data_IF_451473850651
#
_entry.id   IF_451473850651
#
_cell.length_a   1.000
_cell.length_b   1.000
_cell.length_c   1.000
_cell.angle_alpha   90.00
_cell.angle_beta   90.00
_cell.angle_gamma   90.00
#
_symmetry.space_group_name_H-M   'P 1'
#
loop_
_entity.id
_entity.type
_entity.pdbx_description
1 polymer ?
#
# COMPACT_ATOMS: atom_id res chain seq x y z
N UNK A 1 0.85 -4.08 -6.61
CA UNK A 1 1.53 -2.85 -5.74
C UNK A 1 1.76 -3.95 -4.82
N UNK A 2 3.21 -3.74 -4.43
CA UNK A 2 4.37 -4.31 -3.59
C UNK A 2 4.47 -3.28 -2.47
N UNK A 3 4.12 -3.53 -1.09
CA UNK A 3 4.38 -2.54 0.32
C UNK A 3 5.32 -2.75 0.96
N UNK A 4 6.26 -1.80 1.63
CA UNK A 4 7.56 -1.50 1.94
C UNK A 4 7.48 -0.48 3.00
N UNK A 5 8.35 -0.96 3.97
CA UNK A 5 8.16 -0.15 5.68
C UNK A 5 9.67 0.67 5.02
N UNK A 6 9.03 1.91 5.00
CA UNK A 6 10.33 3.01 4.82
C UNK A 6 11.18 3.05 5.99
N UNK A 7 12.78 2.98 5.39
CA UNK A 7 13.65 3.06 6.83
C UNK A 7 13.99 0.98 7.63
N UNK A 8 13.31 0.33 6.57
CA UNK A 8 13.45 -0.57 7.24
C UNK A 8 14.08 -1.53 5.91
N UNK A 9 15.45 -2.08 6.24
CA UNK A 9 16.27 -1.92 7.64
C UNK A 9 16.56 -0.19 7.33
N UNK A 10 16.88 0.53 6.84
CA UNK A 10 17.47 1.53 6.34
C UNK A 10 16.75 2.38 5.72
N UNK A 11 17.16 3.98 5.45
CA UNK A 11 16.79 4.88 4.48
C UNK A 11 17.29 4.40 3.12
N UNK A 12 18.32 4.14 3.19
CA UNK A 12 19.56 4.02 2.16
C UNK A 12 18.87 2.60 1.62
N UNK A 13 18.63 1.32 1.87
CA UNK A 13 17.80 0.40 1.22
C UNK A 13 16.37 0.41 1.07
N UNK A 14 15.60 0.87 1.98
CA UNK A 14 14.43 1.44 1.45
C UNK A 14 14.57 2.59 0.14
N UNK A 15 15.84 3.36 -0.55
CA UNK A 15 15.54 3.94 -1.68
C UNK A 15 15.99 2.76 -2.63
N UNK A 16 16.81 2.36 -2.38
CA UNK A 16 17.19 0.83 -3.26
C UNK A 16 16.58 -0.19 -3.98
N UNK A 17 15.57 -0.35 -2.61
CA UNK A 17 14.10 -1.08 -2.76
C UNK A 17 13.09 -0.58 -3.79
N UNK A 18 13.06 0.95 -3.45
CA UNK A 18 11.87 1.15 -4.10
C UNK A 18 12.42 1.39 -6.21
N UNK A 19 13.38 1.58 -6.43
CA UNK A 19 14.17 1.77 -7.68
C UNK A 19 14.13 0.50 -7.93
N UNK A 20 14.36 -0.34 -7.64
CA UNK A 20 14.47 -1.66 -7.76
C UNK A 20 12.91 -2.30 -7.96
N UNK A 21 12.18 -2.03 -7.33
CA UNK A 21 10.93 -3.01 -7.58
C UNK A 21 10.17 -1.98 -8.25
N UNK A 22 10.22 -1.15 -8.70
CA UNK A 22 10.06 -0.01 -10.31
C UNK A 22 10.57 -0.97 -11.49
N UNK A 23 11.78 -1.34 -10.93
CA UNK A 23 12.69 -1.83 -12.79
C UNK A 23 11.64 -3.09 -12.73
N UNK A 24 11.38 -3.97 -11.67
CA UNK A 24 10.37 -5.41 -11.17
C UNK A 24 9.29 -5.11 -12.38
N UNK A 25 8.49 -4.13 -12.27
CA UNK A 25 7.57 -4.02 -13.26
C UNK A 25 6.42 -3.79 -11.98
N UNK A 26 6.68 -3.18 -10.95
CA UNK A 26 5.56 -2.53 -9.99
C UNK A 26 4.93 -1.77 -10.50
N UNK A 27 3.45 -1.96 -10.64
CA UNK A 27 2.68 -0.16 -11.20
C UNK A 27 2.06 0.90 -9.99
N UNK A 28 2.29 0.16 -8.56
CA UNK A 28 2.28 1.20 -7.51
C UNK A 28 2.67 0.77 -6.42
N UNK A 29 3.59 1.89 -6.01
CA UNK A 29 4.81 0.99 -4.53
C UNK A 29 3.78 2.10 -3.61
N UNK A 30 3.73 1.46 -2.46
CA UNK A 30 2.86 1.61 -1.14
C UNK A 30 4.44 1.45 -0.16
N UNK A 31 4.53 2.68 0.02
CA UNK A 31 5.46 3.03 1.40
C UNK A 31 4.74 3.91 2.46
N UNK A 32 5.04 2.16 3.15
CA UNK A 32 4.41 2.82 5.17
C UNK A 32 5.56 3.47 5.85
N UNK A 33 4.87 4.71 6.39
CA UNK A 33 5.34 5.19 7.68
C UNK A 33 5.44 4.82 8.65
N UNK A 34 6.92 4.27 9.31
CA UNK A 34 7.04 4.03 10.24
C UNK A 34 6.24 4.48 11.75
N UNK A 35 5.43 3.79 12.51
CA UNK A 35 4.92 4.60 13.22
C UNK A 35 4.78 3.83 14.87
N UNK A 36 5.07 4.07 16.06
CA UNK A 36 5.58 3.25 16.97
C UNK A 36 3.96 2.67 17.54
N UNK A 37 2.78 2.94 17.18
CA UNK A 37 1.51 2.45 17.84
C UNK A 37 0.93 1.62 16.78
N UNK A 38 1.05 1.22 15.89
CA UNK A 38 0.73 0.80 14.50
C UNK A 38 -0.41 -0.59 14.77
N UNK A 39 -1.64 -0.21 15.47
CA UNK A 39 -2.73 -0.87 15.87
C UNK A 39 -3.46 -1.73 15.01
N UNK A 40 -3.35 -0.64 13.87
CA UNK A 40 -4.23 -1.60 12.59
C UNK A 40 -3.29 -2.59 11.29
N UNK A 41 -1.67 -2.41 11.82
CA UNK A 41 -0.97 -3.24 11.43
C UNK A 41 -0.93 -4.91 11.93
N UNK A 42 -0.71 -5.93 10.79
CA UNK A 42 -0.13 -7.42 11.58
C UNK A 42 1.19 -7.51 11.73
N UNK A 43 1.47 -8.31 12.28
CA UNK A 43 2.73 -8.49 13.41
C UNK A 43 4.12 -8.37 12.35
N UNK A 44 4.00 -8.16 11.34
CA UNK A 44 5.26 -7.99 10.04
C UNK A 44 5.35 -7.04 10.33
N UNK A 45 4.76 -6.16 9.66
CA UNK A 45 4.41 -4.89 9.69
C UNK A 45 4.97 -3.75 10.84
N UNK A 46 4.25 -4.40 12.08
CA UNK A 46 4.70 -3.85 13.72
C UNK A 46 6.34 -4.04 13.57
N UNK A 47 6.63 -5.11 13.40
CA UNK A 47 8.45 -5.46 13.55
C UNK A 47 9.06 -4.89 12.60
N UNK A 48 8.63 -4.55 11.80
CA UNK A 48 9.24 -3.61 10.17
C UNK A 48 9.09 -2.24 10.80
N UNK A 49 8.26 -1.72 11.22
CA UNK A 49 8.02 -0.10 12.01
C UNK A 49 9.04 -0.22 12.84
N UNK A 50 9.15 -1.18 13.97
CA UNK A 50 9.78 -1.27 14.95
C UNK A 50 11.50 -0.65 14.67
N UNK A 51 12.04 -1.73 13.31
CA UNK A 51 13.24 -1.75 13.05
C UNK A 51 13.71 -0.24 12.33
N UNK A 52 12.81 0.10 11.21
CA UNK A 52 12.97 1.59 10.97
C UNK A 52 12.93 2.47 12.00
N UNK A 53 12.01 2.68 13.20
CA UNK A 53 12.33 3.67 14.25
C UNK A 53 13.35 3.18 14.95
N UNK A 54 13.94 2.60 15.06
CA UNK A 54 15.26 2.62 15.64
C UNK A 54 16.31 3.50 14.94
N UNK A 55 16.33 3.53 13.79
CA UNK A 55 17.41 4.33 13.14
C UNK A 55 16.25 6.16 12.90
N UNK A 56 15.67 6.37 13.84
CA UNK A 56 15.19 7.58 13.95
C UNK A 56 14.39 8.34 12.62
N UNK A 57 13.66 7.48 11.90
CA UNK A 57 13.15 7.51 10.55
C UNK A 57 12.20 8.69 11.01
N UNK A 58 12.04 9.84 10.64
CA UNK A 58 10.96 10.74 10.35
C UNK A 58 10.35 10.93 9.27
N UNK A 59 9.11 11.53 9.44
CA UNK A 59 8.05 11.67 8.01
C UNK A 59 8.66 12.68 7.23
N UNK A 60 9.90 13.65 7.65
CA UNK A 60 10.26 14.76 6.45
C UNK A 60 11.06 14.21 6.25
N UNK A 61 12.25 13.04 6.61
CA UNK A 61 13.22 12.18 5.53
C UNK A 61 12.23 11.49 4.52
N UNK A 62 10.97 10.64 4.69
CA UNK A 62 10.58 10.10 3.66
C UNK A 62 10.34 10.89 2.76
N UNK A 63 9.56 11.85 2.75
CA UNK A 63 9.40 12.69 2.34
C UNK A 63 10.34 13.05 1.45
N UNK A 64 11.81 13.64 1.61
CA UNK A 64 12.76 14.02 0.74
C UNK A 64 13.39 12.93 -0.20
N UNK A 65 13.59 11.83 0.36
CA UNK A 65 13.59 10.04 -0.29
C UNK A 65 12.57 9.77 -1.75
N UNK A 66 11.36 10.45 -1.30
CA UNK A 66 10.65 10.49 -2.21
C UNK A 66 11.06 11.22 -3.24
N UNK A 67 11.42 12.96 -2.93
CA UNK A 67 12.32 13.64 -3.85
C UNK A 67 13.04 13.09 -4.96
N UNK A 68 13.95 12.01 -3.99
CA UNK A 68 15.17 12.11 -4.30
C UNK A 68 14.88 11.09 -5.98
N UNK A 69 14.13 9.78 -5.38
CA UNK A 69 14.07 8.86 -5.97
C UNK A 69 12.72 9.12 -7.15
N UNK A 70 12.03 10.15 -6.94
CA UNK A 70 10.93 10.64 -8.16
C UNK A 70 11.87 11.41 -9.60
N UNK A 71 13.43 11.54 -9.29
CA UNK A 71 13.98 11.74 -10.21
C UNK A 71 14.05 10.56 -11.60
N UNK A 72 14.54 9.51 -10.62
CA UNK A 72 15.03 8.45 -11.99
C UNK A 72 13.22 7.57 -11.96
N UNK A 73 12.40 7.61 -11.55
CA UNK A 73 11.39 6.24 -11.84
C UNK A 73 10.20 7.40 -11.73
N UNK A 74 9.08 6.77 -12.59
CA UNK A 74 7.68 7.43 -12.61
C UNK A 74 6.42 6.66 -12.26
N UNK A 75 7.00 5.62 -11.76
CA UNK A 75 6.20 4.61 -11.01
C UNK A 75 5.39 4.80 -9.56
N UNK A 76 4.04 5.57 -9.81
CA UNK A 76 3.38 5.84 -8.49
C UNK A 76 3.69 5.38 -7.04
N UNK A 77 3.74 6.56 -6.45
CA UNK A 77 4.11 6.00 -5.02
C UNK A 77 2.88 6.62 -3.96
N UNK A 78 2.72 5.54 -3.23
CA UNK A 78 1.83 5.95 -2.06
C UNK A 78 1.76 5.86 -0.71
N UNK A 79 2.02 6.97 0.13
CA UNK A 79 1.89 6.76 1.85
C UNK A 79 0.81 6.37 1.86
N UNK A 80 1.25 5.01 3.10
CA UNK A 80 0.23 4.61 4.04
C UNK A 80 0.84 4.77 5.54
N UNK A 81 0.22 5.74 6.12
CA UNK A 81 0.34 6.07 7.18
C UNK A 81 -1.03 6.18 8.59
N UNK A 82 -0.35 6.59 9.61
CA UNK A 82 -1.07 6.63 10.46
C UNK A 82 -1.77 8.40 10.89
N UNK A 83 -3.07 8.97 11.33
CA UNK A 83 -3.40 9.92 11.22
C UNK A 83 -2.37 11.29 11.91
N UNK A 84 -1.85 10.78 12.91
CA UNK A 84 -1.31 11.26 13.93
C UNK A 84 0.13 11.73 13.19
N UNK A 85 0.72 10.74 12.25
CA UNK A 85 2.24 11.49 11.82
C UNK A 85 2.14 12.79 11.13
N UNK A 86 0.72 12.48 10.56
CA UNK A 86 0.54 13.32 9.27
C UNK A 86 -0.26 15.03 10.06
N UNK A 87 -1.02 14.56 11.53
CA UNK A 87 -1.62 15.67 11.99
C UNK A 87 -0.54 16.38 12.69
N UNK A 88 0.61 16.07 13.37
CA UNK A 88 1.87 16.62 13.63
C UNK A 88 2.60 17.16 12.91
N UNK A 89 2.63 16.96 11.64
CA UNK A 89 3.38 17.70 10.32
C UNK A 89 2.52 18.84 10.15
N UNK A 90 1.15 18.38 10.25
CA UNK A 90 0.56 19.75 9.36
C UNK A 90 -0.39 19.50 8.33
N UNK A 91 -1.60 19.18 8.46
CA UNK A 91 -2.16 18.91 6.84
C UNK A 91 -1.93 19.65 5.79
N UNK A 92 -1.94 21.17 5.72
CA UNK A 92 -1.50 21.61 4.50
C UNK A 92 0.07 21.61 4.08
N UNK A 93 0.80 21.58 5.52
CA UNK A 93 2.32 20.82 5.01
C UNK A 93 2.50 20.03 4.63
N UNK A 94 1.70 19.16 4.85
CA UNK A 94 1.84 17.63 4.88
C UNK A 94 1.50 17.82 3.24
N UNK A 95 0.47 17.90 3.26
CA UNK A 95 -0.59 17.80 1.72
C UNK A 95 1.05 18.81 0.46
N UNK A 96 1.25 19.40 0.52
CA UNK A 96 2.07 20.67 0.15
C UNK A 96 3.58 20.02 -0.34
N UNK A 97 4.26 19.49 1.39
CA UNK A 97 5.25 19.05 0.67
C UNK A 97 5.65 17.60 -0.30
N UNK A 98 4.36 16.68 0.37
CA UNK A 98 4.06 15.14 -0.56
C UNK A 98 3.65 15.70 -1.79
N UNK A 99 3.36 16.32 -2.20
CA UNK A 99 3.29 16.49 -3.53
C UNK A 99 3.98 17.26 -4.47
N UNK A 100 5.23 18.44 -3.84
CA UNK A 100 6.19 18.56 -4.26
C UNK A 100 7.40 17.89 -4.42
N UNK A 101 7.08 16.98 -3.54
CA UNK A 101 8.33 15.79 -3.67
C UNK A 101 7.83 14.29 -4.64
N UNK A 102 6.31 14.40 -4.86
CA UNK A 102 5.79 13.35 -6.10
C UNK A 102 5.36 12.45 -5.45
N UNK A 103 4.64 12.24 -4.31
CA UNK A 103 4.04 11.23 -3.78
C UNK A 103 2.50 11.34 -4.43
N UNK A 104 2.20 10.67 -5.03
CA UNK A 104 1.07 10.42 -5.34
C UNK A 104 -0.78 10.16 -5.12
N UNK A 105 -0.60 9.36 -3.40
CA UNK A 105 -1.66 9.00 -2.82
C UNK A 105 -1.64 8.93 -1.48
N UNK A 106 -2.40 9.16 -0.63
CA UNK A 106 -1.98 8.79 0.69
C UNK A 106 -3.39 8.13 1.21
N UNK A 107 -2.50 7.22 1.67
CA UNK A 107 -4.01 6.00 2.77
C UNK A 107 -3.57 5.96 4.49
N UNK A 108 -4.80 6.82 4.88
CA UNK A 108 -4.67 7.26 6.77
C UNK A 108 -5.35 5.69 6.35
N UNK A 109 -4.72 4.89 7.87
CA UNK A 109 -5.70 3.78 8.50
C UNK A 109 -6.51 3.84 9.39
N UNK A 110 -6.56 4.78 10.09
CA UNK A 110 -7.37 4.99 11.20
C UNK A 110 -7.55 6.51 11.16
N UNK A 111 -8.50 7.28 9.83
CA UNK A 111 -8.68 7.94 9.24
C UNK A 111 -10.05 7.51 9.00
N UNK A 112 -11.82 7.69 9.51
CA UNK A 112 -12.54 7.38 9.03
C UNK A 112 -12.96 8.28 7.69
N UNK A 113 -13.41 7.89 6.78
CA UNK A 113 -13.85 9.64 5.24
C UNK A 113 -14.52 10.65 6.45
N UNK A 114 -15.73 10.34 7.34
CA UNK A 114 -16.43 11.15 7.69
C UNK A 114 -15.42 12.31 8.67
N UNK A 115 -14.30 12.09 9.15
CA UNK A 115 -13.56 12.72 9.78
C UNK A 115 -12.33 13.59 8.55
N UNK A 116 -12.49 12.89 7.57
CA UNK A 116 -11.14 13.07 6.55
C UNK A 116 -11.32 14.49 5.91
N UNK A 117 -12.16 15.43 6.45
CA UNK A 117 -12.65 16.43 5.65
C UNK A 117 -11.63 18.00 5.51
N UNK A 118 -10.86 18.22 5.98
CA UNK A 118 -9.58 19.21 6.74
C UNK A 118 -8.53 18.53 5.60
N UNK A 119 -7.75 17.07 5.74
CA UNK A 119 -6.81 16.32 4.97
C UNK A 119 -7.07 15.87 3.46
N UNK A 120 -8.30 15.76 3.26
CA UNK A 120 -8.85 15.63 2.23
C UNK A 120 -8.84 16.73 1.22
N UNK A 121 -9.60 17.96 1.83
CA UNK A 121 -9.35 19.42 1.16
C UNK A 121 -7.90 19.95 0.83
N UNK A 122 -7.03 19.53 1.81
CA UNK A 122 -5.80 20.14 1.36
C UNK A 122 -5.13 19.00 0.69
N UNK A 123 -5.25 17.84 0.94
CA UNK A 123 -4.59 16.85 -0.57
C UNK A 123 -5.32 17.22 -1.77
N UNK A 124 -6.42 17.00 -1.79
CA UNK A 124 -7.21 17.90 -2.92
C UNK A 124 -6.49 18.61 -3.86
N UNK A 125 -6.42 19.96 -2.90
CA UNK A 125 -6.06 21.09 -3.39
C UNK A 125 -4.13 21.24 -3.89
N UNK A 126 -3.52 20.14 -3.42
CA UNK A 126 -2.70 19.56 -4.19
C UNK A 126 -2.32 18.66 -5.06
N UNK A 127 -3.37 17.96 -5.61
CA UNK A 127 -3.39 17.04 -6.84
C UNK A 127 -2.69 15.73 -6.05
N UNK A 128 -3.10 15.34 -5.05
CA UNK A 128 -2.76 14.23 -4.00
C UNK A 128 -4.03 13.59 -4.11
N UNK A 129 -3.76 11.86 -4.08
CA UNK A 129 -4.99 10.93 -4.50
C UNK A 129 -5.12 10.82 -2.56
N UNK A 130 -6.42 10.52 -2.13
CA UNK A 130 -6.84 10.08 -1.23
C UNK A 130 -7.80 8.47 -0.90
N UNK A 131 -7.11 7.82 -0.34
CA UNK A 131 -7.48 6.25 -0.47
C UNK A 131 -7.99 6.02 0.42
N UNK A 132 -9.24 5.01 0.49
CA UNK A 132 -10.05 4.72 1.95
C UNK A 132 -9.63 3.10 1.39
N UNK A 133 -9.73 2.62 2.78
CA UNK A 133 -10.00 1.37 2.80
C UNK A 133 -11.80 0.82 3.11
N UNK A 134 -11.86 -0.29 2.09
CA UNK A 134 -13.23 -1.20 2.41
C UNK A 134 -13.18 -2.36 3.28
N UNK A 135 -13.49 -2.29 4.36
CA UNK A 135 -13.55 -4.07 5.11
C UNK A 135 -14.57 -4.36 4.83
N UNK A 136 -14.93 -6.16 4.68
CA UNK A 136 -15.33 -7.39 4.91
C UNK A 136 -16.96 -6.89 5.66
N UNK A 137 -16.49 -6.24 6.17
CA UNK A 137 -17.73 -5.42 7.09
C UNK A 137 -18.88 -4.40 6.99
N UNK A 138 -17.88 -3.76 5.92
CA UNK A 138 -18.69 -2.74 5.34
C UNK A 138 -20.27 -2.86 4.27
N UNK A 139 -21.25 -2.07 5.29
CA UNK A 139 -22.30 -1.94 4.46
C UNK A 139 -22.47 -1.61 2.75
N UNK A 140 -23.37 -1.40 1.96
CA UNK A 140 -23.54 -1.07 0.66
C UNK A 140 -23.73 0.39 0.99
N UNK A 141 -24.17 0.76 1.97
CA UNK A 141 -24.41 2.68 2.10
C UNK A 141 -23.40 2.75 2.85
N UNK A 142 -22.10 2.31 3.38
CA UNK A 142 -20.84 2.56 3.56
C UNK A 142 -19.72 2.45 2.19
N UNK A 143 -20.22 1.42 1.49
CA UNK A 143 -19.26 1.63 0.75
C UNK A 143 -19.41 2.61 -0.78
N UNK A 144 -20.49 2.91 -0.41
CA UNK A 144 -20.71 3.95 -1.18
C UNK A 144 -20.65 5.16 -1.06
N UNK A 145 -20.34 5.75 0.58
CA UNK A 145 -19.68 6.82 1.08
C UNK A 145 -18.29 7.26 0.79
N UNK A 146 -17.87 5.53 1.00
CA UNK A 146 -16.28 5.73 1.26
C UNK A 146 -15.83 5.63 -0.72
N UNK A 147 -16.44 4.80 -1.22
CA UNK A 147 -16.41 5.35 -2.82
C UNK A 147 -16.69 6.61 -3.20
N UNK A 148 -17.42 7.35 -2.49
CA UNK A 148 -17.41 9.11 -3.20
C UNK A 148 -16.94 10.07 -2.61
N UNK A 149 -15.94 9.53 -1.62
CA UNK A 149 -14.71 10.73 -1.06
C UNK A 149 -13.46 10.07 -1.30
N UNK A 150 -13.32 8.70 -2.20
CA UNK A 150 -12.01 7.97 -2.42
C UNK A 150 -11.61 8.72 -3.87
N UNK A 151 -10.67 8.89 -4.02
CA UNK A 151 -9.61 9.15 -5.64
C UNK A 151 -8.69 8.26 -5.59
N UNK A 152 -8.16 8.29 -7.05
CA UNK A 152 -6.68 7.13 -7.58
C UNK A 152 -7.38 5.60 -7.29
N UNK A 153 -7.54 4.64 -6.29
CA UNK A 153 -8.45 3.35 -6.05
C UNK A 153 -9.31 3.39 -4.82
N UNK A 154 -10.13 2.32 -4.59
CA UNK A 154 -10.72 1.79 -3.08
C UNK A 154 -9.34 0.79 -2.85
N UNK A 155 -9.30 0.52 -1.53
CA UNK A 155 -8.64 -0.69 -1.15
C UNK A 155 -9.47 -1.52 -0.72
N UNK A 156 -9.62 -2.84 -0.73
CA UNK A 156 -10.45 -3.73 -0.22
C UNK A 156 -9.74 -4.57 0.21
N UNK A 157 -9.82 -4.83 1.63
CA UNK A 157 -8.90 -5.05 3.01
C UNK A 157 -9.81 -6.82 2.94
N UNK A 158 -9.55 -7.95 2.23
CA UNK A 158 -9.75 -9.06 2.00
C UNK A 158 -9.54 -9.60 3.96
N UNK A 159 -10.42 -10.30 4.68
CA UNK A 159 -10.62 -11.05 6.03
C UNK A 159 -9.60 -12.21 5.69
N UNK A 160 -9.91 -12.76 4.85
CA UNK A 160 -9.45 -14.15 4.30
C UNK A 160 -7.90 -14.34 3.85
N UNK A 161 -7.34 -14.68 4.52
CA UNK A 161 -6.01 -15.52 4.54
C UNK A 161 -6.41 -16.16 3.55
N UNK A 162 -5.77 -16.78 2.51
CA UNK A 162 -5.83 -17.39 1.76
C UNK A 162 -4.97 -19.10 2.18
N UNK A 163 -5.41 -19.43 3.21
CA UNK A 163 -4.86 -20.54 3.78
C UNK A 163 -5.86 -21.59 4.35
N UNK A 164 -6.70 -22.41 3.90
CA UNK A 164 -7.41 -23.27 3.74
C UNK A 164 -8.10 -23.60 2.36
N UNK A 165 -8.53 -24.92 2.23
CA UNK A 165 -9.19 -25.77 0.87
C UNK A 165 -11.12 -25.29 1.41
N UNK A 166 -10.89 -24.16 0.34
CA UNK A 166 -12.82 -23.44 0.73
C UNK A 166 -12.59 -22.97 -0.86
N UNK A 167 -13.61 -23.37 -1.64
CA UNK A 167 -14.09 -22.74 -2.80
C UNK A 167 -14.85 -21.78 -1.99
N UNK A 168 -15.40 -21.89 -0.84
CA UNK A 168 -16.39 -20.93 -0.37
C UNK A 168 -15.88 -19.35 -0.24
N UNK A 169 -14.63 -19.39 -0.14
CA UNK A 169 -13.42 -17.82 0.12
C UNK A 169 -13.63 -17.03 -1.15
N UNK A 170 -13.21 -17.77 -2.28
CA UNK A 170 -12.73 -17.15 -3.33
C UNK A 170 -14.66 -16.65 -4.25
N UNK A 171 -15.42 -17.91 -4.29
CA UNK A 171 -16.88 -17.42 -4.30
C UNK A 171 -17.36 -15.87 -3.43
N UNK A 172 -17.08 -15.76 -2.02
CA UNK A 172 -17.54 -14.72 -0.97
C UNK A 172 -16.90 -13.40 -1.89
N UNK A 173 -15.13 -13.35 -1.79
CA UNK A 173 -14.28 -12.33 -2.61
C UNK A 173 -15.08 -11.96 -3.60
N UNK A 174 -15.64 -12.57 -4.10
CA UNK A 174 -16.44 -12.13 -6.02
C UNK A 174 -17.22 -11.37 -5.60
N UNK A 175 -18.05 -12.08 -4.75
CA UNK A 175 -19.54 -11.47 -4.67
C UNK A 175 -19.12 -9.51 -3.78
N UNK A 176 -18.06 -9.49 -2.82
CA UNK A 176 -17.67 -8.42 -1.94
C UNK A 176 -17.17 -7.59 -3.07
N UNK A 177 -16.36 -7.89 -3.89
CA UNK A 177 -15.31 -6.98 -5.36
C UNK A 177 -16.86 -6.64 -6.37
N UNK A 178 -18.10 -7.59 -6.42
CA UNK A 178 -19.30 -6.97 -7.44
C UNK A 178 -19.73 -5.85 -6.50
N UNK A 179 -19.97 -5.93 -5.23
CA UNK A 179 -20.76 -4.95 -4.77
C UNK A 179 -20.15 -4.07 -4.75
N UNK A 180 -18.76 -3.80 -4.71
CA UNK A 180 -17.99 -2.46 -4.57
C UNK A 180 -17.75 -2.25 -5.62
N UNK A 181 -17.86 -2.91 -6.35
CA UNK A 181 -17.80 -2.57 -8.15
C UNK A 181 -19.12 -1.74 -8.70
N UNK A 182 -20.06 -2.10 -8.14
CA UNK A 182 -21.81 -1.47 -8.68
C UNK A 182 -21.68 0.10 -7.60
N UNK A 183 -20.96 0.45 -6.69
CA UNK A 183 -20.96 1.75 -5.84
C UNK A 183 -19.82 2.76 -6.83
N UNK A 184 -18.59 2.15 -7.59
CA UNK A 184 -17.55 3.28 -8.30
C UNK A 184 -17.10 2.24 -9.05
N UNK A 185 -16.71 3.60 -9.77
CA UNK A 185 -15.62 3.49 -11.17
C UNK A 185 -14.40 3.07 -11.09
N UNK A 186 -13.99 3.63 -9.93
CA UNK A 186 -12.27 3.66 -9.42
C UNK A 186 -11.77 2.28 -9.11
N UNK A 187 -10.84 1.70 -9.74
CA UNK A 187 -9.78 0.47 -9.72
C UNK A 187 -10.39 0.17 -7.73
N UNK A 188 -10.03 -1.24 -7.82
CA UNK A 188 -10.39 -1.82 -6.88
C UNK A 188 -9.13 -2.81 -6.55
N UNK A 189 -8.07 -2.47 -5.90
CA UNK A 189 -6.49 -3.28 -4.81
C UNK A 189 -7.40 -4.03 -3.89
N UNK A 190 -7.16 -4.67 -3.94
CA UNK A 190 -7.19 -6.18 -3.01
C UNK A 190 -5.82 -6.15 -2.26
N UNK A 191 -5.65 -6.44 -0.76
CA UNK A 191 -4.78 -6.67 -0.02
C UNK A 191 -5.10 -7.23 0.76
N UNK A 192 -4.33 -8.45 1.27
CA UNK A 192 -4.53 -8.87 2.62
C UNK A 192 -3.89 -10.10 2.33
N UNK A 193 -2.79 -11.15 3.09
CA UNK A 193 -1.99 -12.25 3.37
C UNK A 193 -1.84 -13.00 1.83
N UNK A 194 -1.60 -12.44 0.93
CA UNK A 194 -1.09 -13.10 -0.46
C UNK A 194 0.25 -12.76 -0.30
N UNK A 195 0.92 -14.15 -0.34
CA UNK A 195 2.18 -14.72 0.31
C UNK A 195 2.75 -15.76 -1.55
N UNK A 196 2.09 -15.84 -2.17
CA UNK A 196 2.45 -16.50 -3.06
C UNK A 196 2.01 -16.01 -4.46
N UNK A 197 2.65 -16.70 -5.76
CA UNK A 197 1.96 -15.90 -7.37
C UNK A 197 0.50 -16.66 -7.45
N UNK A 198 0.44 -17.69 -7.27
CA UNK A 198 -0.97 -18.52 -7.25
C UNK A 198 -2.05 -17.84 -6.45
N UNK A 199 -2.11 -17.45 -5.56
CA UNK A 199 -2.98 -16.28 -5.04
C UNK A 199 -3.00 -14.92 -5.65
N UNK A 200 -1.93 -14.79 -5.66
CA UNK A 200 -1.99 -12.58 -6.67
C UNK A 200 -2.81 -13.33 -8.24
N UNK A 201 -2.55 -14.02 -8.51
CA UNK A 201 -3.38 -14.71 -10.10
C UNK A 201 -4.76 -14.68 -9.51
N UNK A 202 -5.36 -15.57 -8.74
CA UNK A 202 -6.63 -15.57 -8.51
C UNK A 202 -7.26 -14.13 -7.86
N UNK A 203 -6.53 -13.78 -7.47
CA UNK A 203 -7.17 -12.66 -7.28
C UNK A 203 -7.41 -11.38 -8.08
N UNK A 204 -6.13 -11.75 -8.95
CA UNK A 204 -6.64 -11.02 -10.21
C UNK A 204 -7.55 -11.33 -11.04
N UNK A 205 -8.24 -12.12 -11.08
CA UNK A 205 -9.44 -12.64 -12.00
C UNK A 205 -10.83 -12.00 -11.32
N UNK A 206 -10.57 -11.10 -10.34
CA UNK A 206 -11.93 -10.63 -10.06
C UNK A 206 -11.46 -9.17 -9.70
N UNK A 207 -10.29 -8.78 -9.28
CA UNK A 207 -9.98 -6.88 -8.61
C UNK A 207 -8.72 -6.63 -9.93
N UNK A 208 -8.71 -5.09 -9.73
CA UNK A 208 -8.14 -4.57 -10.86
C UNK A 208 -6.78 -4.57 -10.37
N UNK A 209 -6.42 -4.71 -9.15
CA UNK A 209 -4.96 -5.02 -9.10
C UNK A 209 -4.98 -5.67 -7.00
N UNK A 210 -3.65 -6.23 -6.97
CA UNK A 210 -3.23 -6.68 -5.76
C UNK A 210 -2.26 -6.11 -5.09
N UNK A 211 -2.49 -5.83 -3.88
CA UNK A 211 -1.36 -5.66 -2.91
C UNK A 211 -0.71 -6.66 -1.61
N UNK A 212 0.99 -6.70 -2.17
CA UNK A 212 1.21 -7.83 -1.04
C UNK A 212 2.49 -7.17 -0.34
N UNK A 213 2.12 -7.44 0.80
CA UNK A 213 2.71 -6.50 2.30
C UNK A 213 3.88 -7.63 2.75
N UNK A 214 3.19 -8.19 3.54
CA UNK A 214 3.82 -8.77 4.78
C UNK A 214 4.91 -9.90 4.47
N UNK A 215 4.27 -10.52 3.24
CA UNK A 215 5.53 -11.42 2.03
C UNK A 215 6.57 -10.96 2.04
N UNK A 216 7.04 -9.34 1.44
CA UNK A 216 7.80 -8.64 0.89
C UNK A 216 8.52 -8.18 2.30
N UNK A 217 7.57 -8.04 3.56
CA UNK A 217 8.32 -7.47 4.70
C UNK A 217 9.13 -8.31 5.55
N UNK A 218 8.05 -9.59 5.43
CA UNK A 218 9.06 -10.56 6.11
C UNK A 218 10.77 -11.07 5.61
N UNK A 219 10.41 -10.75 4.01
CA UNK A 219 11.72 -11.52 3.35
C UNK A 219 13.03 -9.77 3.67
N UNK A 220 12.44 -9.00 3.95
CA UNK A 220 13.38 -7.59 4.34
C UNK A 220 14.14 -7.58 5.87
N UNK A 221 12.78 -7.94 6.43
CA UNK A 221 13.52 -8.73 8.18
C UNK A 221 14.45 -9.68 8.17
N UNK A 222 14.09 -10.58 7.30
CA UNK A 222 15.08 -12.16 7.79
C UNK A 222 16.24 -11.25 7.11
N UNK A 223 16.31 -10.71 5.74
CA UNK A 223 17.67 -10.40 4.79
C UNK A 223 18.50 -9.67 5.15
N UNK A 224 18.14 -8.43 6.06
CA UNK A 224 18.37 -7.78 6.48
C UNK A 224 18.98 -6.51 6.36
N UNK A 225 19.90 -5.94 6.04
CA UNK A 225 20.61 -5.03 5.46
C UNK A 225 21.77 -5.54 3.89
N UNK A 226 21.22 -6.32 3.55
CA UNK A 226 22.10 -7.28 2.07
C UNK A 226 21.76 -6.56 0.92
N UNK A 227 22.84 -6.89 -0.35
CA UNK A 227 22.25 -7.09 -1.21
C UNK A 227 21.54 -8.09 -1.87
N UNK A 228 21.70 -9.20 -1.25
CA UNK A 228 20.83 -10.49 -0.96
C UNK A 228 19.35 -10.82 -0.95
N UNK A 229 18.93 -9.41 0.13
CA UNK A 229 18.10 -9.04 0.54
C UNK A 229 17.09 -8.30 -0.58
N UNK A 230 17.58 -7.61 -1.25
CA UNK A 230 17.16 -7.10 -2.14
C UNK A 230 17.11 -7.83 -3.37
N UNK A 231 18.11 -8.25 -4.13
CA UNK A 231 17.83 -9.50 -4.85
C UNK A 231 16.84 -10.52 -4.71
N UNK A 232 16.32 -11.33 -3.16
CA UNK A 232 15.39 -12.35 -3.26
C UNK A 232 14.05 -11.49 -3.43
N UNK A 233 14.39 -9.93 -2.83
CA UNK A 233 12.44 -9.19 -2.78
C UNK A 233 12.33 -8.77 -4.53
N UNK A 234 13.57 -8.55 -4.99
CA UNK A 234 12.78 -8.63 -6.40
C UNK A 234 12.46 -9.71 -7.20
N UNK A 235 13.42 -11.17 -6.84
CA UNK A 235 12.79 -11.86 -7.33
C UNK A 235 11.39 -12.78 -6.97
N UNK A 236 10.86 -12.25 -6.02
CA UNK A 236 9.93 -12.44 -5.80
C UNK A 236 8.81 -11.91 -5.81
N UNK A 237 8.99 -10.35 -6.43
CA UNK A 237 7.99 -9.66 -6.66
C UNK A 237 7.47 -9.62 -8.47
N UNK A 238 8.93 -9.61 -9.13
CA UNK A 238 8.97 -10.68 -10.38
C UNK A 238 8.18 -11.78 -10.62
N UNK A 239 7.82 -12.53 -9.95
CA UNK A 239 7.67 -13.96 -9.83
C UNK A 239 5.95 -14.03 -9.96
N UNK A 240 5.70 -12.86 -8.94
CA UNK A 240 4.24 -11.96 -8.78
C UNK A 240 3.68 -11.63 -10.16
N UNK A 241 4.47 -10.69 -10.69
CA UNK A 241 3.90 -9.90 -11.92
C UNK A 241 4.00 -11.17 -12.96
N UNK A 242 5.09 -11.71 -13.34
CA UNK A 242 4.61 -13.12 -14.08
C UNK A 242 3.29 -13.64 -14.17
N UNK A 243 2.65 -13.60 -12.54
CA UNK A 243 1.73 -14.72 -12.63
C UNK A 243 0.00 -13.94 -12.82
N UNK A 244 0.74 -12.32 -13.24
CA UNK A 244 -0.31 -11.35 -13.41
C UNK A 244 -0.63 -10.76 -14.76
N UNK A 245 0.66 -11.53 -15.28
CA UNK A 245 0.16 -11.62 -17.00
C UNK A 245 -0.28 -12.26 -17.72
N UNK A 246 -1.82 -12.17 -18.36
CA UNK A 246 -1.75 -13.27 -19.16
C UNK A 246 -0.96 -13.82 -20.03
N UNK A 247 -0.58 -14.88 -19.80
CA UNK A 247 0.29 -15.90 -20.83
C UNK A 247 -0.22 -15.62 -22.04
N UNK A 248 0.64 -15.90 -23.01
CA UNK A 248 -0.08 -15.28 -24.31
C UNK A 248 -1.04 -16.45 -25.13
N UNK A 249 -1.86 -16.35 -25.40
CA UNK A 249 -2.86 -17.02 -26.25
C UNK A 249 -2.80 -18.12 -26.74
#
# INVERSE_FOLDING_TARGET
MPFITAGDPTLARTRQLILALADAGADVIELGIPFSDPLADGKANQEAAERALRNHVTLAQIIALVAEVRREIQTPIIFYSYLNLIFQYGFARFAHDAAAAGVDGVLVLDMPPEEAGELHAALHAADVRMIFLIAPTSTPVRVRMIAAQASGFVYYVSRTGVTGERTDVADDMSAQIAQIRACTTLPIMVGFGVSTPAQAAEIAQVADGVVVGSAIVRRIGAGGDSDAMVAEVITFVRSLRAALTPGPP
#
